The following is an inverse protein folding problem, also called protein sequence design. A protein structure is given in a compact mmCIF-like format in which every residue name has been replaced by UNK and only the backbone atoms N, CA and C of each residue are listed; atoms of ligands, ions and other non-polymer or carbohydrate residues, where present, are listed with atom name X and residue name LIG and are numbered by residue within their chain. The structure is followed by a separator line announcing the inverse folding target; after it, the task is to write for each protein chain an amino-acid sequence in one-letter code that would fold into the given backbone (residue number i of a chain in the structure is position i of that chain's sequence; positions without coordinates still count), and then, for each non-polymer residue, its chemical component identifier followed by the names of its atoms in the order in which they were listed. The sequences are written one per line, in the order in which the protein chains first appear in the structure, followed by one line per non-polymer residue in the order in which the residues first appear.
data_IF_864473917689
#
_entry.id   IF_864473917689
#
_cell.length_a   1.000
_cell.length_b   1.000
_cell.length_c   1.000
_cell.angle_alpha   90.00
_cell.angle_beta   90.00
_cell.angle_gamma   90.00
#
_symmetry.space_group_name_H-M   'P 1'
#
loop_
_entity.id
_entity.type
_entity.pdbx_description
1 polymer ?
#
# COMPACT_ATOMS: atom_id res chain seq x y z
N UNK A 1 -2.16 -11.48 29.73
CA UNK A 1 -2.51 -11.00 27.82
C UNK A 1 -1.73 -11.89 27.39
N UNK A 2 -1.96 -12.53 26.47
CA UNK A 2 -1.14 -13.09 25.16
C UNK A 2 -0.14 -12.26 24.52
N UNK A 3 0.78 -12.42 24.31
CA UNK A 3 1.74 -11.91 23.82
C UNK A 3 1.89 -11.49 22.43
N UNK A 4 0.92 -10.40 21.78
CA UNK A 4 0.46 -9.98 20.35
C UNK A 4 1.42 -9.96 19.74
N UNK A 5 2.25 -9.23 20.29
CA UNK A 5 3.61 -8.67 19.82
C UNK A 5 4.80 -9.92 19.51
N UNK A 6 5.24 -10.73 20.30
CA UNK A 6 5.90 -11.87 19.69
C UNK A 6 5.89 -12.56 18.45
N UNK A 7 4.23 -12.96 18.30
CA UNK A 7 3.92 -13.09 16.86
C UNK A 7 3.55 -12.18 15.89
N UNK A 8 3.95 -11.06 16.38
CA UNK A 8 3.29 -10.28 15.18
C UNK A 8 4.25 -9.88 14.08
N UNK A 9 3.58 -9.77 13.04
CA UNK A 9 3.92 -9.66 11.31
C UNK A 9 5.03 -8.06 11.55
N UNK A 10 4.62 -7.06 11.92
CA UNK A 10 5.28 -6.19 12.97
C UNK A 10 6.79 -6.43 13.32
N UNK A 11 6.69 -7.16 14.12
CA UNK A 11 8.05 -7.91 14.49
C UNK A 11 8.92 -8.96 13.87
N UNK A 12 7.82 -9.86 13.37
CA UNK A 12 8.51 -10.94 12.47
C UNK A 12 9.05 -10.54 11.36
N UNK A 13 8.87 -8.83 10.56
CA UNK A 13 9.78 -8.10 9.78
C UNK A 13 11.08 -7.57 10.46
N UNK A 14 11.02 -7.72 11.31
CA UNK A 14 12.29 -7.06 12.30
C UNK A 14 12.84 -7.97 13.35
N UNK A 15 12.70 -8.86 13.15
CA UNK A 15 12.62 -9.89 14.37
C UNK A 15 14.01 -10.61 14.77
N UNK A 16 14.77 -10.71 13.32
CA UNK A 16 16.42 -10.57 13.82
C UNK A 16 17.08 -9.34 14.11
N UNK A 17 16.14 -8.74 13.98
CA UNK A 17 17.02 -7.29 14.48
C UNK A 17 17.13 -6.83 15.86
N UNK A 18 15.55 -7.19 16.42
CA UNK A 18 14.86 -6.36 17.90
C UNK A 18 15.60 -7.29 18.77
N UNK A 19 16.00 -6.80 19.89
CA UNK A 19 15.96 -7.44 21.36
C UNK A 19 14.77 -7.77 22.25
N UNK A 20 14.92 -8.53 23.02
CA UNK A 20 14.12 -8.83 23.87
C UNK A 20 12.95 -7.32 24.97
N UNK A 21 14.38 -6.79 25.20
CA UNK A 21 13.67 -5.62 26.13
C UNK A 21 12.67 -4.56 25.07
N UNK A 22 12.90 -4.55 23.71
CA UNK A 22 12.80 -3.62 23.18
C UNK A 22 11.31 -4.16 22.54
N UNK A 23 11.12 -5.57 22.29
CA UNK A 23 9.84 -6.23 22.04
C UNK A 23 8.75 -6.03 23.35
N UNK A 24 9.39 -6.03 24.97
CA UNK A 24 8.74 -5.49 25.74
C UNK A 24 7.97 -4.30 25.66
N UNK A 25 9.08 -3.14 25.42
CA UNK A 25 8.79 -1.97 24.86
C UNK A 25 7.48 -1.64 24.15
N UNK A 26 7.54 -2.36 22.60
CA UNK A 26 6.74 -2.46 21.94
C UNK A 26 5.50 -3.10 22.47
N UNK A 27 5.31 -3.78 23.17
CA UNK A 27 4.24 -4.98 23.95
C UNK A 27 3.11 -3.44 24.62
N UNK A 28 3.84 -2.99 25.62
CA UNK A 28 3.07 -1.98 26.29
C UNK A 28 2.52 -0.98 25.73
N UNK A 29 3.45 -0.39 24.69
CA UNK A 29 3.10 1.30 23.86
C UNK A 29 2.23 0.94 22.46
N UNK A 30 1.63 -0.39 22.51
CA UNK A 30 0.93 -0.42 21.09
C UNK A 30 -1.14 -0.72 21.39
N UNK A 31 -1.78 -0.11 20.29
CA UNK A 31 -2.79 -0.55 20.56
C UNK A 31 -3.14 -1.26 19.09
N UNK A 32 -3.93 -2.29 18.87
CA UNK A 32 -4.27 -3.69 17.43
C UNK A 32 -5.74 -2.28 17.67
N UNK A 33 -5.88 -2.65 16.62
CA UNK A 33 -7.26 -2.04 15.94
C UNK A 33 -7.80 -2.55 15.07
N UNK A 34 -8.96 -3.12 14.26
CA UNK A 34 -9.59 -3.46 13.32
C UNK A 34 -10.46 -2.21 12.43
N UNK A 35 -10.04 -2.44 11.26
CA UNK A 35 -10.94 -1.47 10.48
C UNK A 35 -11.31 -2.21 9.06
N UNK A 36 -12.93 -1.78 8.93
CA UNK A 36 -13.43 -2.31 8.07
C UNK A 36 -13.23 -1.93 6.77
N UNK A 37 -13.78 -2.72 5.51
CA UNK A 37 -13.49 -2.10 4.48
C UNK A 37 -14.08 -0.75 4.04
N UNK A 38 -13.27 0.58 3.66
CA UNK A 38 -13.81 1.73 3.69
C UNK A 38 -13.49 3.15 5.04
N UNK A 39 -12.74 2.20 5.67
CA UNK A 39 -12.49 2.77 7.24
C UNK A 39 -11.56 4.11 7.14
N UNK A 40 -11.29 5.07 7.35
CA UNK A 40 -10.33 6.10 7.54
C UNK A 40 -9.24 5.47 8.57
N UNK A 41 -8.07 5.09 8.10
CA UNK A 41 -6.64 4.83 8.95
C UNK A 41 -6.13 6.18 9.35
N UNK A 42 -6.00 6.72 8.51
CA UNK A 42 -5.12 8.01 8.46
C UNK A 42 -6.09 8.96 7.68
N UNK A 43 -6.33 10.28 8.58
CA UNK A 43 -6.91 11.41 7.60
C UNK A 43 -5.66 12.57 7.56
N UNK A 44 -5.48 13.21 6.30
CA UNK A 44 -5.17 14.07 5.95
C UNK A 44 -5.19 15.69 6.20
N UNK A 45 -4.23 16.20 6.80
CA UNK A 45 -4.94 17.48 7.66
C UNK A 45 -4.55 17.20 9.01
N UNK A 46 -4.59 16.13 9.11
CA UNK A 46 -4.76 15.80 11.15
C UNK A 46 -3.60 15.05 11.54
N UNK A 47 -3.02 15.94 12.76
CA UNK A 47 -1.87 15.20 13.90
C UNK A 47 -1.67 14.01 13.74
N UNK A 48 -0.71 14.02 13.52
CA UNK A 48 -0.73 12.25 13.84
C UNK A 48 0.65 11.91 15.23
N UNK A 49 0.61 11.08 15.83
CA UNK A 49 1.52 10.78 17.28
C UNK A 49 1.68 9.50 17.32
N UNK A 50 1.28 8.84 15.92
CA UNK A 50 1.38 7.53 16.23
C UNK A 50 2.32 6.61 14.98
N UNK A 51 3.00 5.89 14.63
CA UNK A 51 3.45 5.22 13.71
C UNK A 51 2.68 3.99 13.31
N UNK A 52 2.08 3.54 12.13
CA UNK A 52 1.05 2.64 11.84
C UNK A 52 1.96 1.62 11.50
N UNK A 53 1.65 0.22 11.70
CA UNK A 53 1.83 -0.87 11.12
C UNK A 53 0.28 -1.98 10.72
N UNK A 54 0.77 -1.78 9.61
CA UNK A 54 -0.45 -2.61 9.09
C UNK A 54 0.14 -4.08 9.59
N UNK A 55 -0.66 -4.75 9.91
CA UNK A 55 -0.52 -6.28 10.29
C UNK A 55 -1.28 -6.98 8.79
N UNK A 56 -2.46 -6.83 8.41
CA UNK A 56 -3.04 -8.13 7.55
C UNK A 56 -4.24 -6.57 6.61
N UNK A 57 -4.64 -7.26 5.60
CA UNK A 57 -5.41 -6.70 4.76
C UNK A 57 -4.79 -5.77 3.93
N UNK A 58 -5.65 -4.52 3.08
CA UNK A 58 -5.21 -4.01 1.62
C UNK A 58 -5.24 -2.31 2.25
N UNK A 59 -4.69 -1.65 2.12
CA UNK A 59 -5.19 -0.13 2.00
C UNK A 59 -4.65 1.06 0.89
N UNK A 60 -5.32 1.95 0.67
CA UNK A 60 -4.82 2.41 -0.31
C UNK A 60 -4.38 4.34 0.49
N UNK A 61 -3.46 4.56 0.02
CA UNK A 61 -2.86 5.69 0.14
C UNK A 61 -3.58 6.75 -0.86
N UNK A 62 -4.08 8.08 -1.07
CA UNK A 62 -4.87 8.66 -1.17
C UNK A 62 -4.49 10.57 -0.87
N UNK A 63 -4.64 11.04 -1.70
CA UNK A 63 -4.46 12.39 -1.75
C UNK A 63 -5.66 13.59 -1.75
N UNK A 64 -6.18 13.88 -1.19
CA UNK A 64 -7.39 14.65 -1.57
C UNK A 64 -6.76 16.37 -2.46
N UNK A 65 -7.04 16.49 -3.59
CA UNK A 65 -6.53 17.50 -4.25
C UNK A 65 -7.38 18.41 -4.19
N UNK A 66 -7.68 19.65 -5.23
CA UNK A 66 -8.58 21.37 -5.19
C UNK A 66 -9.73 20.38 -6.08
N UNK A 67 -10.02 19.34 -6.96
CA UNK A 67 -11.01 18.84 -7.60
C UNK A 67 -10.93 17.33 -7.17
N UNK A 68 -10.18 16.79 -7.02
CA UNK A 68 -10.35 15.03 -7.20
C UNK A 68 -9.27 14.54 -5.70
N UNK A 69 -10.19 13.31 -5.45
CA UNK A 69 -9.46 12.45 -5.07
C UNK A 69 -7.66 11.60 -5.85
N UNK A 70 -6.66 11.67 -5.50
CA UNK A 70 -5.69 10.64 -6.08
C UNK A 70 -4.82 10.17 -5.59
N UNK A 71 -5.15 8.51 -5.64
CA UNK A 71 -4.50 7.62 -5.07
C UNK A 71 -3.22 7.34 -5.86
N UNK A 72 -2.39 7.42 -4.52
CA UNK A 72 -1.04 7.25 -4.84
C UNK A 72 -0.42 6.24 -5.10
N UNK A 73 -0.91 4.95 -4.37
CA UNK A 73 -0.58 3.78 -3.99
C UNK A 73 -1.36 2.68 -3.18
N UNK A 74 -1.42 1.52 -3.74
CA UNK A 74 -2.00 0.51 -2.94
C UNK A 74 -1.21 -0.19 -2.27
N UNK A 75 -1.42 -0.49 -1.19
CA UNK A 75 -0.16 -1.12 0.05
C UNK A 75 -0.87 -2.21 1.07
N UNK A 76 -0.38 -3.98 0.60
CA UNK A 76 -0.78 -4.63 1.08
C UNK A 76 0.00 -5.42 2.30
N UNK A 77 -0.85 -5.60 3.33
CA UNK A 77 0.29 -6.21 4.56
C UNK A 77 1.39 -6.83 4.44
N UNK A 78 2.11 -7.32 5.39
CA UNK A 78 2.11 -6.64 6.44
C UNK A 78 3.71 -5.28 6.17
N UNK A 79 3.15 -4.15 6.12
CA UNK A 79 4.12 -3.09 6.39
C UNK A 79 3.78 -1.64 7.03
N UNK A 80 4.65 -0.92 7.35
CA UNK A 80 4.76 0.43 8.17
C UNK A 80 4.03 1.41 7.39
N UNK A 81 3.05 1.88 7.96
CA UNK A 81 2.39 3.46 7.31
C UNK A 81 2.18 4.65 8.08
N UNK A 82 2.84 5.93 7.00
CA UNK A 82 2.36 7.09 7.75
C UNK A 82 4.38 7.30 8.51
N UNK A 83 5.20 6.66 8.30
CA UNK A 83 6.64 6.94 8.58
C UNK A 83 6.95 8.19 7.92
N UNK A 84 6.62 8.58 6.57
CA UNK A 84 6.94 10.14 6.04
C UNK A 84 6.49 11.15 6.96
N UNK A 85 5.40 10.77 7.33
CA UNK A 85 4.43 12.06 7.86
C UNK A 85 5.34 12.15 9.13
N UNK A 86 5.12 10.61 9.88
CA UNK A 86 5.14 10.91 11.53
C UNK A 86 6.67 11.12 11.91
N UNK A 87 7.37 10.80 11.22
CA UNK A 87 8.89 11.15 11.67
C UNK A 87 9.34 12.07 11.19
N UNK A 88 8.65 12.49 9.64
CA UNK A 88 9.43 14.33 9.54
C UNK A 88 8.38 15.45 9.47
N UNK A 89 7.17 14.95 10.12
CA UNK A 89 5.97 16.33 10.42
C UNK A 89 5.62 15.66 11.40
N UNK A 90 4.48 16.79 11.87
CA UNK A 90 2.89 15.92 12.42
C UNK A 90 2.06 16.00 11.83
N UNK A 91 1.90 16.72 10.75
CA UNK A 91 0.80 16.74 10.00
C UNK A 91 0.67 15.88 8.97
N UNK A 92 -0.73 14.77 9.23
CA UNK A 92 -0.88 13.62 8.04
C UNK A 92 -0.73 14.48 6.58
N UNK A 93 0.22 14.41 5.74
CA UNK A 93 0.11 14.63 4.20
C UNK A 93 -0.47 13.94 3.08
N UNK A 94 -0.85 12.68 3.77
CA UNK A 94 -1.97 11.97 2.84
C UNK A 94 -2.99 11.22 3.54
N UNK A 95 -3.97 10.60 3.12
CA UNK A 95 -5.18 9.67 3.77
C UNK A 95 -4.98 8.46 3.73
N UNK A 96 -5.03 7.47 4.43
CA UNK A 96 -5.25 6.15 4.44
C UNK A 96 -6.30 5.30 5.08
N UNK A 97 -7.08 4.53 3.65
CA UNK A 97 -8.26 3.84 3.86
C UNK A 97 -8.09 2.10 3.89
N UNK A 98 -8.91 1.56 4.20
CA UNK A 98 -8.68 0.12 4.65
C UNK A 98 -9.98 -0.28 2.94
N UNK A 99 -9.01 -0.87 1.50
CA UNK A 99 -9.47 -1.04 1.06
C UNK A 99 -10.32 -2.82 1.10
N UNK A 100 -9.71 -3.58 2.08
CA UNK A 100 -9.98 -4.52 2.66
C UNK A 100 -10.10 -4.71 3.95
N UNK A 101 -10.71 -5.59 4.62
CA UNK A 101 -10.98 -5.49 6.05
C UNK A 101 -9.56 -5.74 6.26
N UNK A 102 -9.10 -4.75 7.85
CA UNK A 102 -7.44 -4.65 7.84
C UNK A 102 -7.67 -4.39 9.35
N UNK A 103 -6.52 -5.45 10.11
CA UNK A 103 -5.82 -5.06 11.23
C UNK A 103 -4.89 -4.49 11.60
N UNK A 104 -4.54 -3.38 12.11
CA UNK A 104 -3.86 -2.25 11.86
C UNK A 104 -2.86 -2.09 13.67
N UNK A 105 -1.84 -1.76 13.97
CA UNK A 105 -1.38 -1.51 15.15
C UNK A 105 -0.39 -0.35 15.13
N UNK A 106 -0.93 0.74 16.34
CA UNK A 106 -0.99 1.50 16.46
C UNK A 106 0.57 1.55 17.55
N UNK A 107 1.43 2.44 17.15
CA UNK A 107 3.06 2.31 18.29
C UNK A 107 3.12 3.57 17.95
N UNK A 108 3.54 4.35 19.60
CA UNK A 108 3.24 5.19 19.93
C UNK A 108 5.18 6.05 19.64
N UNK A 109 5.08 7.35 18.61
CA UNK A 109 5.96 7.75 18.47
C UNK A 109 7.48 7.91 18.83
N UNK A 110 7.52 8.31 20.21
CA UNK A 110 8.49 8.13 21.01
C UNK A 110 9.20 6.80 21.69
N UNK A 111 8.44 5.79 21.63
CA UNK A 111 8.96 4.57 21.67
C UNK A 111 9.34 3.93 20.46
N UNK A 112 8.64 3.97 19.05
CA UNK A 112 9.47 3.69 17.89
C UNK A 112 10.78 4.59 17.49
N UNK A 113 10.77 5.91 18.06
CA UNK A 113 12.16 6.53 17.97
C UNK A 113 13.19 5.58 18.93
N UNK A 114 12.97 5.49 20.05
CA UNK A 114 13.90 4.68 21.14
C UNK A 114 14.00 3.65 20.83
N UNK A 115 13.27 3.04 19.98
CA UNK A 115 13.78 1.53 19.48
C UNK A 115 14.65 1.76 18.24
N UNK A 116 14.44 2.52 17.12
CA UNK A 116 15.69 2.93 16.52
C UNK A 116 16.97 3.66 17.02
N UNK A 117 16.84 4.36 17.94
CA UNK A 117 18.26 4.95 18.54
C UNK A 117 19.20 3.94 18.99
N UNK A 118 18.06 2.75 20.03
CA UNK A 118 18.59 1.78 20.82
C UNK A 118 19.18 0.86 19.82
N UNK A 119 18.02 0.10 18.57
CA UNK A 119 18.87 -0.59 17.38
C UNK A 119 19.54 0.25 16.40
N UNK A 120 20.71 -0.89 15.62
CA UNK A 120 21.04 0.13 14.62
C UNK A 120 20.47 -0.80 13.71
N UNK A 121 20.60 -1.76 13.58
CA UNK A 121 19.84 -2.93 12.46
C UNK A 121 18.34 -2.54 12.18
N UNK A 122 17.88 -2.03 13.40
CA UNK A 122 16.35 -1.39 12.90
C UNK A 122 16.25 -0.51 12.25
N UNK A 123 17.20 0.47 12.70
CA UNK A 123 17.32 1.63 12.13
C UNK A 123 17.83 1.45 10.57
N UNK A 124 18.58 0.76 10.52
CA UNK A 124 18.92 0.10 8.60
C UNK A 124 17.87 -0.34 8.14
N UNK A 125 17.23 -1.00 8.57
CA UNK A 125 15.97 -1.80 7.95
C UNK A 125 14.84 -0.81 7.63
N UNK A 126 14.56 0.32 8.52
CA UNK A 126 13.62 1.40 8.06
C UNK A 126 14.42 2.27 6.97
N UNK A 127 15.50 2.72 7.24
CA UNK A 127 16.20 3.37 6.23
C UNK A 127 16.25 2.68 4.71
N UNK A 128 16.22 1.46 4.32
CA UNK A 128 16.37 0.83 3.23
C UNK A 128 15.04 0.67 2.74
N UNK A 129 13.67 0.35 3.62
CA UNK A 129 12.41 0.23 3.38
C UNK A 129 11.97 2.20 2.93
N UNK A 130 12.19 2.75 3.23
CA UNK A 130 12.35 4.32 2.96
C UNK A 130 12.93 4.68 1.86
N UNK A 131 14.29 4.14 1.40
CA UNK A 131 14.94 4.32 0.10
C UNK A 131 14.34 3.39 -0.87
N UNK A 132 13.87 2.31 -0.85
CA UNK A 132 13.19 1.58 -1.59
C UNK A 132 11.61 2.24 -1.74
N UNK A 133 11.17 2.45 -1.32
CA UNK A 133 9.38 3.20 -1.11
C UNK A 133 9.82 4.43 -2.27
N UNK A 134 10.89 5.42 -1.85
CA UNK A 134 11.11 6.75 -2.73
C UNK A 134 11.65 6.33 -3.64
N UNK A 135 12.45 5.15 -4.53
CA UNK A 135 12.50 5.06 -5.49
C UNK A 135 11.18 4.42 -6.28
N UNK A 136 10.45 3.65 -5.88
CA UNK A 136 9.68 3.23 -6.32
C UNK A 136 8.61 4.91 -6.77
N UNK A 137 8.29 5.46 -6.02
CA UNK A 137 7.78 6.67 -5.80
C UNK A 137 8.07 7.68 -7.23
N UNK A 138 9.63 7.79 -7.17
CA UNK A 138 10.43 8.33 -8.62
C UNK A 138 9.45 7.67 -9.48
N UNK A 139 9.61 6.25 -10.11
CA UNK A 139 9.09 5.29 -10.89
C UNK A 139 7.77 5.48 -10.98
N UNK A 140 6.84 5.53 -10.09
CA UNK A 140 5.81 5.90 -10.49
C UNK A 140 5.48 7.42 -10.82
N UNK A 141 5.74 8.13 -10.75
CA UNK A 141 5.81 9.65 -10.95
C UNK A 141 6.08 9.72 -12.80
N UNK A 142 7.32 9.19 -12.95
CA UNK A 142 7.51 8.92 -14.29
C UNK A 142 6.52 8.17 -14.84
N UNK A 143 6.17 7.06 -14.64
CA UNK A 143 5.44 6.01 -15.58
C UNK A 143 4.01 6.88 -15.83
N UNK A 144 3.50 7.85 -14.29
CA UNK A 144 2.19 8.49 -14.34
C UNK A 144 2.39 9.44 -15.87
N UNK A 145 3.43 10.00 -15.99
CA UNK A 145 3.51 11.53 -17.09
C UNK A 145 3.88 10.38 -18.44
N UNK A 146 4.28 9.46 -18.68
CA UNK A 146 4.80 9.28 -19.73
C UNK A 146 3.91 7.77 -20.65
N UNK A 147 3.49 6.57 -19.67
CA UNK A 147 2.44 6.02 -20.05
C UNK A 147 1.35 6.37 -20.77
N UNK A 148 0.50 5.83 -21.55
CA UNK A 148 -0.79 6.25 -21.96
C UNK A 148 -1.74 5.27 -20.78
N UNK A 149 -3.00 5.24 -20.73
CA UNK A 149 -4.03 4.83 -19.71
C UNK A 149 -3.85 3.06 -20.55
N UNK A 150 -3.50 2.34 -21.48
CA UNK A 150 -3.73 1.33 -22.05
C UNK A 150 -2.10 0.56 -20.79
N UNK A 151 -0.97 1.03 -21.19
CA UNK A 151 0.25 0.94 -20.11
C UNK A 151 0.06 0.98 -18.31
N UNK A 152 -0.71 1.87 -18.24
CA UNK A 152 -1.19 1.84 -16.86
C UNK A 152 -2.17 1.09 -16.21
N UNK A 153 -2.69 0.91 -16.75
CA UNK A 153 -3.31 -0.31 -16.49
C UNK A 153 -3.14 -1.64 -16.67
N UNK A 154 -2.07 -2.13 -17.60
CA UNK A 154 -1.34 -3.33 -17.70
C UNK A 154 -0.63 -3.39 -16.25
N UNK A 155 -0.11 -2.02 -16.01
CA UNK A 155 1.03 -1.58 -14.39
C UNK A 155 -0.27 -2.08 -13.44
N UNK A 156 -1.18 -1.58 -13.35
CA UNK A 156 -2.18 -1.84 -12.11
C UNK A 156 -2.79 -3.74 -12.36
N UNK A 157 -2.77 -4.33 -13.36
CA UNK A 157 -3.20 -5.76 -13.19
C UNK A 157 -2.06 -7.05 -12.89
N UNK A 158 -0.74 -5.94 -13.70
CA UNK A 158 0.16 -6.67 -13.04
C UNK A 158 0.53 -6.67 -11.70
N UNK A 159 0.22 -5.06 -10.88
CA UNK A 159 0.79 -5.06 -9.45
C UNK A 159 -0.41 -5.94 -8.92
N UNK A 160 -1.55 -5.74 -9.10
CA UNK A 160 -2.23 -6.86 -8.57
C UNK A 160 -1.87 -8.25 -8.55
N UNK A 161 -1.63 -8.50 -9.96
CA UNK A 161 -1.00 -10.31 -9.68
C UNK A 161 0.37 -10.47 -8.91
N UNK A 162 1.43 -9.61 -9.17
CA UNK A 162 2.83 -9.96 -8.90
C UNK A 162 2.87 -9.50 -7.40
N UNK A 163 2.50 -8.81 -6.84
CA UNK A 163 2.46 -8.29 -5.64
C UNK A 163 1.98 -8.26 -4.56
N UNK A 164 -0.03 -8.07 -5.08
CA UNK A 164 -1.01 -8.11 -3.69
C UNK A 164 -1.39 -9.48 -3.81
N UNK A 165 -1.80 -10.07 -4.88
CA UNK A 165 -2.57 -11.72 -4.59
C UNK A 165 -1.78 -12.59 -4.62
N UNK A 166 -0.45 -12.32 -5.68
CA UNK A 166 0.40 -13.71 -5.62
C UNK A 166 -0.26 -14.22 -6.66
N UNK A 167 -1.09 -14.24 -7.62
CA UNK A 167 -2.08 -15.23 -8.08
C UNK A 167 -2.57 -14.28 -9.92
N UNK A 168 -2.55 -14.66 -10.95
CA UNK A 168 -3.36 -14.44 -12.18
C UNK A 168 -4.74 -14.44 -12.15
N UNK A 169 -4.75 -15.09 -10.98
CA UNK A 169 -6.79 -14.86 -11.08
C UNK A 169 -6.92 -14.15 -9.54
N UNK A 170 -7.40 -13.30 -9.49
CA UNK A 170 -8.14 -12.76 -8.39
C UNK A 170 -9.42 -11.49 -8.82
N UNK A 171 -9.92 -10.61 -7.36
CA UNK A 171 -10.73 -10.07 -7.38
C UNK A 171 -10.58 -8.88 -7.03
N UNK A 172 -11.04 -8.13 -7.95
CA UNK A 172 -10.69 -6.30 -8.20
C UNK A 172 -10.59 -5.89 -6.83
N UNK A 173 -10.19 -5.83 -5.84
CA UNK A 173 -10.69 -5.00 -4.57
C UNK A 173 -10.85 -3.51 -4.41
N UNK A 174 -10.87 -2.81 -5.47
CA UNK A 174 -11.18 -1.37 -5.88
C UNK A 174 -11.68 -1.23 -6.74
N UNK A 175 -12.80 -0.33 -6.67
CA UNK A 175 -13.70 0.01 -8.19
C UNK A 175 -13.05 0.69 -9.50
N UNK A 176 -13.60 0.21 -10.57
CA UNK A 176 -12.83 1.25 -11.74
C UNK A 176 -12.90 2.40 -11.63
N UNK A 177 -13.53 3.09 -10.70
CA UNK A 177 -13.29 4.61 -10.62
C UNK A 177 -12.01 4.55 -9.54
N UNK A 178 -11.76 4.04 -8.49
CA UNK A 178 -10.65 3.93 -8.04
C UNK A 178 -9.43 4.00 -8.69
N UNK A 179 -9.50 2.97 -10.15
CA UNK A 179 -8.40 2.53 -10.58
C UNK A 179 -7.94 3.93 -11.72
N UNK A 180 -9.45 4.42 -11.82
CA UNK A 180 -8.88 5.52 -12.79
C UNK A 180 -8.60 7.11 -12.13
N UNK A 181 -8.98 7.16 -10.77
CA UNK A 181 -8.07 7.77 -9.80
C UNK A 181 -6.69 7.76 -9.63
N UNK A 182 -6.69 6.09 -9.87
CA UNK A 182 -5.00 5.62 -9.62
C UNK A 182 -4.13 5.87 -10.77
N UNK A 183 -4.62 6.14 -12.04
CA UNK A 183 -4.38 5.88 -13.21
C UNK A 183 -4.54 7.36 -14.04
N UNK A 184 -4.84 7.95 -13.69
CA UNK A 184 -5.47 9.64 -14.15
C UNK A 184 -6.52 9.73 -15.29
N UNK A 185 -7.28 8.62 -15.16
CA UNK A 185 -8.03 8.09 -15.98
C UNK A 185 -9.23 8.00 -15.80
N UNK A 186 -11.08 8.40 -16.75
CA UNK A 186 -11.85 8.53 -16.32
C UNK A 186 -12.62 6.93 -16.00
N UNK A 187 -13.30 6.81 -15.13
CA UNK A 187 -14.03 5.34 -15.22
C UNK A 187 -14.76 4.60 -16.82
N UNK A 188 -15.12 5.91 -17.51
CA UNK A 188 -15.26 5.27 -19.01
C UNK A 188 -14.08 4.54 -19.53
N UNK A 189 -12.70 5.48 -19.15
CA UNK A 189 -11.65 5.25 -19.92
C UNK A 189 -10.77 3.74 -19.35
N UNK A 190 -11.42 3.51 -18.53
CA UNK A 190 -10.42 2.31 -17.68
C UNK A 190 -11.18 1.08 -18.09
N UNK A 191 -12.99 1.50 -18.05
CA UNK A 191 -13.93 0.00 -18.47
C UNK A 191 -13.66 -0.21 -20.50
N UNK A 192 -13.54 1.07 -20.88
CA UNK A 192 -12.82 0.44 -22.26
C UNK A 192 -11.72 -0.37 -22.69
N UNK A 193 -10.79 0.21 -21.60
CA UNK A 193 -9.34 -0.63 -22.19
C UNK A 193 -9.54 -1.89 -20.86
N UNK A 194 -10.17 -2.24 -20.11
CA UNK A 194 -10.53 -3.54 -19.49
C UNK A 194 -11.27 -4.67 -20.53
N UNK A 195 -11.94 -3.55 -21.81
CA UNK A 195 -13.03 -4.45 -22.15
C UNK A 195 -12.18 -4.72 -23.58
N UNK A 196 -11.12 -3.75 -24.55
CA UNK A 196 -10.20 -4.16 -25.41
C UNK A 196 -9.26 -4.87 -24.61
N UNK A 197 -8.91 -5.16 -23.77
CA UNK A 197 -7.77 -6.37 -22.89
C UNK A 197 -8.73 -7.86 -22.23
N UNK A 198 -9.97 -7.82 -22.15
CA UNK A 198 -10.94 -9.12 -22.83
C UNK A 198 -11.06 -9.43 -24.27
N UNK A 199 -11.02 -8.50 -24.95
CA UNK A 199 -11.44 -8.99 -26.51
C UNK A 199 -10.03 -9.51 -27.36
N UNK A 200 -9.28 -8.64 -26.77
CA UNK A 200 -7.79 -8.98 -27.28
C UNK A 200 -7.24 -10.18 -26.64
N UNK A 201 -7.70 -11.07 -25.80
CA UNK A 201 -7.26 -12.20 -24.96
C UNK A 201 -6.97 -12.06 -24.04
N UNK A 202 -6.48 -10.62 -23.48
CA UNK A 202 -5.29 -10.49 -22.54
C UNK A 202 -5.66 -10.88 -21.40
N UNK A 203 -6.47 -11.02 -21.13
CA UNK A 203 -7.60 -11.43 -19.76
C UNK A 203 -8.78 -11.94 -19.74
N UNK A 204 -9.47 -12.65 -19.05
CA UNK A 204 -10.97 -12.46 -19.18
C UNK A 204 -11.29 -11.88 -17.70
N UNK A 205 -12.37 -11.30 -17.38
CA UNK A 205 -13.45 -10.83 -16.71
C UNK A 205 -14.96 -10.89 -16.57
N UNK A 206 -15.34 -11.31 -15.06
CA UNK A 206 -16.44 -11.27 -15.01
C UNK A 206 -16.87 -11.02 -13.61
N UNK A 207 -17.53 -9.57 -14.30
CA UNK A 207 -17.75 -8.85 -13.13
C UNK A 207 -16.66 -8.48 -12.47
N UNK A 208 -15.78 -8.57 -11.35
CA UNK A 208 -14.51 -7.91 -10.28
C UNK A 208 -14.00 -8.80 -10.89
N UNK A 209 -13.35 -10.15 -11.14
CA UNK A 209 -13.30 -11.25 -11.16
C UNK A 209 -12.56 -11.26 -12.60
N UNK A 210 -11.32 -11.16 -12.28
CA UNK A 210 -10.03 -10.73 -13.56
C UNK A 210 -8.87 -11.92 -13.71
N UNK A 211 -8.56 -12.87 -14.78
CA UNK A 211 -7.67 -13.30 -14.91
C UNK A 211 -6.80 -13.25 -16.07
N UNK A 212 -5.51 -13.30 -15.46
CA UNK A 212 -4.93 -12.99 -16.43
C UNK A 212 -4.35 -14.20 -17.44
N UNK A 213 -4.43 -14.09 -18.64
CA UNK A 213 -4.09 -15.07 -19.83
C UNK A 213 -3.20 -15.35 -20.30
N UNK A 214 -2.40 -13.74 -20.78
CA UNK A 214 -1.13 -13.58 -21.43
C UNK A 214 -0.51 -12.55 -20.93
N UNK A 215 -0.37 -12.82 -19.99
CA UNK A 215 1.01 -12.26 -18.75
C UNK A 215 2.16 -11.76 -19.12
N UNK A 216 2.73 -12.16 -20.79
CA UNK A 216 3.68 -11.74 -21.53
C UNK A 216 3.37 -10.56 -21.99
N UNK A 217 2.52 -10.62 -22.93
CA UNK A 217 1.89 -9.62 -23.94
C UNK A 217 1.64 -8.85 -22.93
N UNK A 218 1.01 -9.01 -21.35
CA UNK A 218 0.10 -7.50 -21.03
C UNK A 218 1.54 -7.17 -20.23
N UNK A 219 2.90 -7.65 -20.06
CA UNK A 219 3.79 -7.09 -19.20
C UNK A 219 4.83 -5.73 -20.81
N UNK A 220 4.49 -6.61 -22.09
CA UNK A 220 5.03 -5.68 -23.16
C UNK A 220 3.94 -4.75 -23.37
N UNK A 221 2.95 -4.55 -23.04
CA UNK A 221 1.99 -3.51 -23.26
C UNK A 221 2.69 -2.74 -22.08
N UNK A 222 2.72 -2.96 -20.72
CA UNK A 222 3.11 -1.87 -19.90
C UNK A 222 4.26 -1.46 -19.68
N UNK A 223 5.42 -2.00 -20.34
CA UNK A 223 6.38 -1.26 -20.34
C UNK A 223 6.84 0.07 -21.52
N UNK A 224 6.18 -0.51 -22.92
CA UNK A 224 5.53 0.23 -24.01
C UNK A 224 4.25 1.33 -23.73
N UNK A 225 3.53 1.60 -23.53
CA UNK A 225 2.55 1.69 -23.49
C UNK A 225 2.20 2.74 -22.76
#
# INVERSE_FOLDING_TARGET
MKNECIDCACVMKSSSTLKNCQLEMLENNHAVVKFRKGDSIIKQGVFSTNVIFLRKGLVKIHITGPYREQIVRLIKAPTYLGLPTTLGDKINQYSVTAVLDSEVCFIDIEVFKRVLEENRDFSSYIIMELSKSELEAYRRCANRTQKQTRGKLADVLLDFSDTIFNSDEFVLPVSQSDIGNWVDAGRESINRVLSEFATDGLIEMTGRNVKIRDKKLLKMISQNG
#
